data_IF_125109828074
#
_entry.id   IF_125109828074
#
_cell.length_a   1.000
_cell.length_b   1.000
_cell.length_c   1.000
_cell.angle_alpha   90.00
_cell.angle_beta   90.00
_cell.angle_gamma   90.00
#
_symmetry.space_group_name_H-M   'P 1'
#
loop_
_entity.id
_entity.type
_entity.pdbx_description
1 polymer ?
#
# COMPACT_ATOMS: atom_id res chain seq x y z
N UNK A 1 38.47 -7.23 -21.20
CA UNK A 1 37.49 -7.76 -19.71
C UNK A 1 37.06 -6.40 -20.19
N UNK A 2 35.61 -7.47 -19.88
CA UNK A 2 34.01 -6.04 -19.64
C UNK A 2 33.83 -6.01 -18.09
N UNK A 3 34.55 -4.83 -17.44
CA UNK A 3 33.84 -5.04 -16.23
C UNK A 3 32.08 -4.80 -16.47
N UNK A 4 31.20 -5.57 -15.54
CA UNK A 4 29.95 -5.80 -15.93
C UNK A 4 29.27 -4.72 -14.75
N UNK A 5 28.93 -3.40 -14.91
CA UNK A 5 28.55 -2.40 -13.54
C UNK A 5 27.21 -3.40 -13.13
N UNK A 6 27.45 -4.05 -12.01
CA UNK A 6 26.35 -4.21 -10.74
C UNK A 6 25.13 -3.25 -10.75
N UNK A 7 24.04 -3.33 -11.24
CA UNK A 7 23.04 -2.39 -10.99
C UNK A 7 23.16 -2.56 -9.31
N UNK A 8 23.37 -1.58 -8.21
CA UNK A 8 22.80 -1.60 -6.96
C UNK A 8 21.20 -1.95 -7.03
N UNK A 9 21.25 -3.00 -6.45
CA UNK A 9 19.24 -3.38 -6.12
C UNK A 9 19.26 -2.31 -4.89
N UNK A 10 18.43 -1.35 -5.08
CA UNK A 10 17.83 -0.51 -4.46
C UNK A 10 17.16 -1.24 -3.50
N UNK A 11 17.86 -1.57 -2.02
CA UNK A 11 17.62 -2.63 -0.90
C UNK A 11 15.62 -2.05 -1.50
N UNK A 12 14.60 -2.82 -0.70
CA UNK A 12 13.47 -2.60 -0.29
C UNK A 12 13.21 -1.53 0.95
N UNK A 13 12.67 -0.48 0.90
CA UNK A 13 12.67 0.21 2.12
C UNK A 13 11.93 -0.63 3.19
N UNK A 14 12.58 -0.19 4.63
CA UNK A 14 11.77 -0.85 5.52
C UNK A 14 10.03 -0.52 5.83
N UNK A 15 10.05 -1.47 6.25
CA UNK A 15 8.20 -1.43 6.29
C UNK A 15 7.78 -2.40 7.74
N UNK A 16 7.32 -1.40 8.13
CA UNK A 16 6.71 -1.81 10.08
C UNK A 16 5.29 -1.99 10.49
N UNK A 17 4.48 -2.78 9.36
CA UNK A 17 3.22 -3.32 9.89
C UNK A 17 3.18 -3.51 11.67
N UNK A 18 2.11 -3.52 12.59
CA UNK A 18 2.42 -3.33 13.52
C UNK A 18 1.05 -2.85 14.51
N UNK A 19 0.79 -3.06 15.65
CA UNK A 19 -0.12 -2.74 16.92
C UNK A 19 0.54 -0.87 17.48
N UNK A 20 0.05 0.05 17.65
CA UNK A 20 0.33 1.02 18.69
C UNK A 20 0.38 0.74 20.28
N UNK A 21 1.38 0.28 20.84
CA UNK A 21 1.35 0.28 22.24
C UNK A 21 1.32 1.84 23.14
N UNK A 22 1.64 2.89 22.68
CA UNK A 22 1.71 3.72 23.33
C UNK A 22 2.44 5.22 22.52
N UNK A 23 1.32 6.37 23.22
CA UNK A 23 1.63 7.50 21.87
C UNK A 23 2.09 8.63 22.88
N UNK A 24 3.07 9.34 22.67
CA UNK A 24 3.59 10.61 23.75
C UNK A 24 3.89 11.31 22.60
N UNK A 25 3.32 12.84 22.45
CA UNK A 25 3.61 13.40 21.88
C UNK A 25 3.69 13.30 20.16
N UNK A 26 4.91 13.46 19.78
CA UNK A 26 5.28 13.18 18.32
C UNK A 26 6.24 12.21 18.43
N UNK A 27 5.84 11.26 18.87
CA UNK A 27 6.34 9.76 19.23
C UNK A 27 5.40 8.71 19.55
N UNK A 28 5.71 7.77 19.03
CA UNK A 28 4.80 6.38 18.67
C UNK A 28 5.78 5.10 18.89
N UNK A 29 4.96 4.15 19.89
CA UNK A 29 5.68 2.65 19.48
C UNK A 29 4.90 1.83 19.16
N UNK A 30 5.67 1.16 18.14
CA UNK A 30 4.44 0.02 17.56
C UNK A 30 5.13 -1.33 17.66
N UNK A 31 4.26 -2.44 18.49
CA UNK A 31 4.73 -3.73 18.15
C UNK A 31 4.72 -4.01 16.93
N UNK A 32 5.43 -4.53 16.28
CA UNK A 32 5.41 -5.56 15.18
C UNK A 32 4.71 -6.84 14.89
N UNK A 33 3.74 -7.37 13.39
CA UNK A 33 3.39 -7.90 13.96
C UNK A 33 3.99 -9.31 13.51
N UNK A 34 5.24 -9.39 12.92
CA UNK A 34 6.39 -10.32 12.81
C UNK A 34 7.10 -11.03 14.06
N UNK A 35 6.77 -10.22 15.80
CA UNK A 35 7.24 -10.11 16.64
C UNK A 35 8.54 -9.24 16.56
N UNK A 36 9.24 -9.68 17.77
CA UNK A 36 10.61 -8.65 18.31
C UNK A 36 9.99 -7.58 18.95
N UNK A 37 10.82 -6.56 19.37
CA UNK A 37 11.32 -5.68 19.93
C UNK A 37 9.78 -4.57 20.61
N UNK A 38 9.43 -3.11 20.92
CA UNK A 38 8.51 -2.17 20.78
C UNK A 38 9.77 -1.64 20.17
N UNK A 39 9.04 -0.76 18.80
CA UNK A 39 9.64 0.47 18.22
C UNK A 39 9.19 1.47 18.09
N UNK A 40 10.35 2.67 18.80
CA UNK A 40 10.18 3.75 18.92
C UNK A 40 10.04 4.59 17.76
N UNK A 41 8.68 4.90 17.01
CA UNK A 41 8.89 6.18 15.68
C UNK A 41 8.59 7.36 15.92
N UNK A 42 9.71 8.15 16.03
CA UNK A 42 9.57 9.78 16.02
C UNK A 42 8.78 10.07 14.49
N UNK A 43 7.63 10.56 14.88
CA UNK A 43 6.57 11.55 13.54
C UNK A 43 7.34 12.82 13.23
N UNK A 44 7.30 12.93 11.85
CA UNK A 44 7.81 14.12 11.02
C UNK A 44 6.93 15.06 11.27
N UNK A 45 6.68 16.47 11.54
CA UNK A 45 6.01 17.64 11.86
C UNK A 45 4.66 17.64 10.66
N UNK A 46 4.82 17.37 9.94
CA UNK A 46 4.41 17.21 8.25
C UNK A 46 3.91 15.44 8.23
N UNK A 47 4.00 14.70 8.84
CA UNK A 47 3.04 13.66 8.90
C UNK A 47 2.11 13.25 8.33
N UNK A 48 1.66 12.79 7.37
CA UNK A 48 0.78 12.69 6.22
C UNK A 48 0.29 11.39 7.47
N UNK A 49 -1.17 11.20 7.65
CA UNK A 49 -2.15 9.91 7.92
C UNK A 49 -3.40 9.26 7.22
N UNK A 50 -3.29 8.54 6.89
CA UNK A 50 -4.18 7.72 6.13
C UNK A 50 -4.98 6.82 6.71
N UNK A 51 -6.81 7.14 6.67
CA UNK A 51 -7.46 5.44 7.32
C UNK A 51 -7.18 4.92 6.29
N UNK A 52 -7.22 3.32 6.43
CA UNK A 52 -7.46 2.77 5.82
C UNK A 52 -8.86 1.96 6.12
N UNK A 53 -9.75 1.75 5.06
CA UNK A 53 -11.16 1.40 5.56
C UNK A 53 -11.39 0.25 4.88
N UNK A 54 -12.64 -0.49 5.24
CA UNK A 54 -13.31 -1.69 3.52
C UNK A 54 -13.80 -0.77 2.69
N UNK A 55 -13.35 -1.43 1.04
CA UNK A 55 -13.70 -0.66 -0.04
C UNK A 55 -14.74 -1.55 -0.66
N UNK A 56 -15.48 -1.23 -1.21
CA UNK A 56 -16.98 -1.83 -2.20
C UNK A 56 -16.10 -1.88 -3.65
N UNK A 57 -16.64 -2.83 -4.44
CA UNK A 57 -16.31 -3.00 -5.91
C UNK A 57 -17.15 -1.32 -6.38
N UNK A 58 -18.26 -1.13 -5.86
CA UNK A 58 -18.71 0.26 -6.49
C UNK A 58 -17.62 1.48 -6.20
N UNK A 59 -16.59 1.56 -5.74
CA UNK A 59 -15.46 2.33 -5.40
C UNK A 59 -14.37 2.69 -6.72
N UNK A 60 -14.22 0.99 -7.29
CA UNK A 60 -13.45 1.03 -8.31
C UNK A 60 -14.19 1.81 -9.68
N UNK A 61 -14.17 2.94 -9.49
CA UNK A 61 -14.80 4.26 -10.96
C UNK A 61 -13.82 4.42 -11.94
N UNK A 62 -14.22 4.60 -12.78
CA UNK A 62 -13.29 5.67 -13.33
C UNK A 62 -12.53 6.46 -13.19
N UNK A 63 -11.16 6.76 -13.58
CA UNK A 63 -10.41 7.93 -12.73
C UNK A 63 -10.11 7.86 -11.74
N UNK A 64 -10.43 6.82 -11.00
CA UNK A 64 -9.82 6.44 -9.80
C UNK A 64 -8.25 5.92 -9.66
N UNK A 65 -7.60 6.30 -9.05
CA UNK A 65 -6.05 6.07 -8.90
C UNK A 65 -6.02 4.53 -7.49
N UNK A 66 -5.55 3.53 -8.13
CA UNK A 66 -5.83 2.17 -7.39
C UNK A 66 -4.20 1.73 -7.89
N UNK A 67 -4.25 0.73 -6.65
CA UNK A 67 -2.89 -0.23 -6.24
C UNK A 67 -3.21 -1.53 -6.14
N UNK A 68 -2.92 -2.28 -7.39
CA UNK A 68 -3.50 -3.96 -7.47
C UNK A 68 -2.47 -4.88 -7.08
N UNK A 69 -2.13 -5.58 -6.07
CA UNK A 69 -2.00 -6.67 -5.87
C UNK A 69 -2.34 -7.63 -6.54
N UNK A 70 -1.34 -8.56 -7.97
CA UNK A 70 -2.74 -9.27 -8.60
C UNK A 70 -1.61 -11.33 -8.76
N UNK A 71 -1.87 -11.45 -9.20
CA UNK A 71 -1.10 -12.95 -9.83
C UNK A 71 -1.87 -12.78 -11.17
N UNK A 72 -0.29 -12.96 -12.39
CA UNK A 72 -0.34 -12.95 -13.59
C UNK A 72 -1.03 -14.56 -13.95
N UNK A 73 -1.62 -14.23 -15.23
CA UNK A 73 -2.42 -15.00 -15.87
C UNK A 73 -1.62 -15.54 -17.02
N UNK A 74 -2.43 -17.18 -17.88
CA UNK A 74 -1.76 -17.10 -18.83
C UNK A 74 -2.36 -16.27 -20.05
N UNK A 75 -3.02 -15.42 -20.39
CA UNK A 75 -4.01 -14.89 -20.96
C UNK A 75 -3.06 -13.69 -21.03
N UNK A 76 -2.21 -13.41 -20.34
CA UNK A 76 -1.83 -12.39 -19.81
C UNK A 76 -2.31 -11.01 -18.96
N UNK A 77 -3.71 -11.35 -18.22
CA UNK A 77 -4.19 -10.57 -17.94
C UNK A 77 -3.73 -10.64 -16.23
N UNK A 78 -3.93 -9.63 -15.22
CA UNK A 78 -3.64 -10.16 -14.11
C UNK A 78 -4.90 -9.91 -13.11
N UNK A 79 -5.00 -11.19 -12.38
CA UNK A 79 -6.13 -11.76 -11.47
C UNK A 79 -5.69 -10.85 -10.07
N UNK A 80 -6.78 -9.84 -9.21
CA UNK A 80 -6.23 -8.90 -8.52
C UNK A 80 -6.42 -10.04 -7.15
N UNK A 81 -6.49 -9.85 -6.34
CA UNK A 81 -5.81 -10.23 -4.86
C UNK A 81 -5.94 -9.21 -3.94
N UNK A 82 -5.28 -8.27 -4.35
CA UNK A 82 -5.80 -7.17 -3.47
C UNK A 82 -6.04 -6.07 -3.95
N UNK A 83 -7.20 -5.00 -3.88
CA UNK A 83 -7.04 -3.64 -4.68
C UNK A 83 -6.62 -2.63 -3.50
N UNK A 84 -6.22 -1.43 -3.76
CA UNK A 84 -6.30 -0.51 -2.81
C UNK A 84 -6.62 0.56 -3.76
N UNK A 85 -7.81 1.48 -2.99
CA UNK A 85 -8.25 2.79 -3.91
C UNK A 85 -7.49 3.80 -3.15
N UNK A 86 -6.66 4.40 -3.65
CA UNK A 86 -5.77 5.33 -3.03
C UNK A 86 -6.51 6.57 -2.94
N UNK A 87 -5.93 7.27 -1.78
CA UNK A 87 -6.71 8.80 -1.99
C UNK A 87 -6.05 10.13 -2.93
N UNK A 88 -6.91 11.17 -3.21
CA UNK A 88 -6.68 11.61 -4.32
C UNK A 88 -4.96 12.62 -4.36
N UNK A 89 -5.01 12.67 -3.22
CA UNK A 89 -3.57 12.98 -2.55
C UNK A 89 -2.65 12.29 -3.17
N UNK A 90 -2.52 10.67 -3.36
CA UNK A 90 -1.73 10.02 -3.16
C UNK A 90 -1.55 9.60 -4.77
N UNK A 91 -2.41 10.13 -5.81
CA UNK A 91 -2.17 9.61 -7.40
C UNK A 91 -0.95 10.05 -7.69
N UNK A 92 -0.52 9.13 -8.66
CA UNK A 92 0.79 9.32 -8.71
C UNK A 92 1.81 7.76 -8.26
N UNK A 93 1.56 8.13 -6.56
CA UNK A 93 2.43 6.89 -5.89
C UNK A 93 2.81 6.00 -6.67
N UNK A 94 4.09 5.34 -6.81
CA UNK A 94 4.63 4.50 -7.41
C UNK A 94 3.76 3.90 -8.56
N UNK A 95 3.24 4.60 -9.47
CA UNK A 95 2.34 4.51 -10.44
C UNK A 95 3.63 3.56 -11.49
N UNK A 96 2.83 2.91 -12.42
CA UNK A 96 3.45 1.56 -12.82
C UNK A 96 3.00 0.07 -12.57
N UNK A 97 4.30 -0.86 -13.45
CA UNK A 97 3.51 -1.95 -12.87
C UNK A 97 5.64 -2.83 -12.46
N UNK A 98 5.31 -3.68 -11.61
CA UNK A 98 6.47 -4.24 -10.80
C UNK A 98 6.35 -5.09 -10.30
N UNK A 99 7.04 -6.42 -9.59
CA UNK A 99 7.08 -7.29 -9.12
C UNK A 99 6.58 -7.07 -7.69
N UNK A 100 5.78 -7.66 -6.96
CA UNK A 100 5.08 -7.66 -5.79
C UNK A 100 5.91 -8.58 -4.87
N UNK A 101 6.12 -7.92 -3.53
CA UNK A 101 7.11 -8.56 -2.72
C UNK A 101 5.98 -9.25 -1.29
N UNK A 102 4.97 -9.44 -1.81
CA UNK A 102 3.92 -9.79 -0.64
C UNK A 102 3.96 -11.32 -1.03
N UNK A 103 4.11 -11.65 -2.47
CA UNK A 103 4.40 -13.29 -2.46
C UNK A 103 4.97 -13.64 -3.58
N UNK A 104 5.45 -14.61 -4.08
CA UNK A 104 6.45 -15.32 -5.14
C UNK A 104 5.57 -15.04 -6.49
N UNK A 105 5.96 -14.45 -7.63
CA UNK A 105 5.79 -14.26 -8.65
C UNK A 105 4.46 -13.40 -8.59
N UNK A 106 3.83 -12.81 -7.89
CA UNK A 106 2.89 -12.08 -7.65
C UNK A 106 3.34 -10.34 -8.37
N UNK A 107 2.24 -9.31 -8.78
CA UNK A 107 2.57 -8.19 -9.15
C UNK A 107 1.92 -6.91 -8.45
N UNK A 108 2.29 -6.14 -8.63
CA UNK A 108 1.60 -4.81 -8.63
C UNK A 108 1.55 -3.93 -9.32
N UNK A 109 0.30 -3.76 -9.82
CA UNK A 109 -0.36 -2.19 -10.67
C UNK A 109 -0.92 -1.31 -9.94
N UNK A 110 0.16 -0.18 -10.02
CA UNK A 110 -0.52 1.33 -9.44
C UNK A 110 -0.63 1.94 -10.72
N UNK A 111 -2.15 2.67 -10.71
CA UNK A 111 -2.39 3.31 -12.05
C UNK A 111 -3.96 3.53 -11.96
N UNK A 112 -4.40 4.23 -13.08
CA UNK A 112 -5.64 4.85 -13.04
C UNK A 112 -6.30 4.15 -13.80
N UNK A 113 -7.83 3.49 -13.43
CA UNK A 113 -8.95 3.36 -13.99
C UNK A 113 -9.71 4.31 -15.39
N UNK A 114 -9.12 3.63 -16.45
CA UNK A 114 -9.21 3.73 -17.31
C UNK A 114 -10.91 3.47 -17.98
N UNK A 115 -11.27 2.04 -18.08
CA UNK A 115 -12.83 1.22 -18.31
C UNK A 115 -13.19 0.41 -17.05
N UNK A 116 -14.33 0.11 -17.01
CA UNK A 116 -14.78 -0.57 -16.21
C UNK A 116 -15.94 -1.78 -17.26
N UNK A 117 -15.91 -3.40 -17.19
CA UNK A 117 -16.56 -3.78 -17.86
C UNK A 117 -17.13 -4.91 -16.70
N UNK A 118 -18.32 -4.82 -16.28
CA UNK A 118 -19.21 -6.05 -16.11
C UNK A 118 -19.18 -7.34 -16.48
N UNK A 119 -18.77 -8.62 -15.82
CA UNK A 119 -19.00 -9.78 -16.61
C UNK A 119 -19.57 -10.71 -15.19
N UNK A 120 -20.09 -11.72 -15.82
CA UNK A 120 -20.57 -12.88 -14.97
C UNK A 120 -19.97 -13.59 -13.67
N UNK A 121 -18.49 -13.16 -14.28
CA UNK A 121 -17.47 -14.09 -13.25
C UNK A 121 -16.65 -12.97 -12.51
N UNK A 122 -16.81 -11.80 -12.41
CA UNK A 122 -16.08 -10.14 -11.78
C UNK A 122 -16.53 -9.38 -12.42
N UNK A 123 -15.21 -8.49 -12.48
CA UNK A 123 -15.57 -7.17 -13.33
C UNK A 123 -14.01 -6.97 -13.96
N UNK A 124 -14.10 -6.64 -15.30
CA UNK A 124 -12.65 -6.55 -15.77
C UNK A 124 -12.14 -5.36 -15.51
N UNK A 125 -11.03 -4.47 -15.07
CA UNK A 125 -10.90 -3.11 -15.52
C UNK A 125 -9.93 -3.53 -16.40
N UNK A 126 -9.85 -2.00 -17.53
CA UNK A 126 -8.66 -1.66 -17.97
C UNK A 126 -7.73 -0.22 -17.30
N UNK A 127 -6.65 -0.52 -16.58
CA UNK A 127 -6.36 0.36 -15.80
C UNK A 127 -4.60 1.09 -16.60
N UNK A 128 -4.35 2.30 -16.81
CA UNK A 128 -3.50 2.82 -17.37
C UNK A 128 -2.47 3.58 -16.19
N UNK A 129 -1.34 3.59 -16.92
CA UNK A 129 -0.33 4.62 -16.31
C UNK A 129 0.90 4.71 -17.54
N UNK A 130 1.68 5.85 -17.39
CA UNK A 130 2.99 6.06 -18.52
C UNK A 130 3.25 5.28 -19.27
N UNK A 131 3.82 4.00 -18.34
CA UNK A 131 4.62 3.16 -19.09
C UNK A 131 3.67 1.86 -19.84
N UNK A 132 2.51 2.31 -19.84
CA UNK A 132 1.69 1.04 -20.63
C UNK A 132 0.03 0.63 -19.70
N UNK A 133 -0.30 -0.66 -19.88
CA UNK A 133 -1.52 -0.92 -19.67
C UNK A 133 -1.82 -2.12 -19.05
N UNK A 134 -2.57 -2.50 -18.39
CA UNK A 134 -2.73 -3.36 -17.57
C UNK A 134 -4.53 -4.04 -17.67
N UNK A 135 -4.42 -5.46 -17.94
CA UNK A 135 -5.85 -5.98 -17.84
C UNK A 135 -6.52 -6.74 -16.74
N UNK A 136 -7.23 -6.13 -15.45
CA UNK A 136 -7.54 -6.62 -14.16
C UNK A 136 -8.39 -7.62 -14.11
N UNK A 137 -8.58 -8.81 -13.79
CA UNK A 137 -10.02 -9.46 -13.28
C UNK A 137 -10.03 -9.24 -12.12
N UNK A 138 -11.20 -8.96 -11.83
CA UNK A 138 -11.43 -8.82 -10.18
C UNK A 138 -12.47 -9.76 -10.23
N UNK A 139 -12.65 -10.69 -9.09
CA UNK A 139 -12.95 -11.51 -8.40
C UNK A 139 -14.08 -11.16 -7.42
N UNK A 140 -15.18 -11.68 -7.17
CA UNK A 140 -16.12 -11.49 -6.56
C UNK A 140 -15.36 -11.33 -4.79
N UNK A 141 -14.51 -12.32 -4.39
CA UNK A 141 -14.18 -12.23 -3.03
C UNK A 141 -12.81 -11.47 -3.07
N UNK A 142 -12.46 -10.46 -3.79
CA UNK A 142 -11.20 -9.75 -3.97
C UNK A 142 -10.76 -8.97 -2.79
N UNK A 143 -10.03 -8.70 -1.75
CA UNK A 143 -9.79 -7.54 -0.62
C UNK A 143 -9.49 -6.10 -1.33
N UNK A 144 -10.81 -5.46 -1.33
CA UNK A 144 -10.49 -4.11 -1.54
C UNK A 144 -10.06 -3.04 -0.40
N UNK A 145 -9.42 -2.22 0.14
CA UNK A 145 -9.03 -1.46 0.85
C UNK A 145 -8.91 0.22 0.49
N UNK A 146 -10.33 1.07 0.61
CA UNK A 146 -10.23 2.57 0.47
C UNK A 146 -9.26 3.11 1.59
N UNK A 147 -8.17 3.82 0.84
CA UNK A 147 -7.53 4.79 1.77
C UNK A 147 -8.23 6.36 1.41
N UNK A 148 -8.42 7.04 2.64
CA UNK A 148 -8.64 8.50 2.87
C UNK A 148 -7.62 9.19 3.87
N UNK A 149 -7.48 10.26 3.63
CA UNK A 149 -6.98 11.83 4.45
C UNK A 149 -7.32 11.16 5.79
N UNK A 150 -6.49 10.97 6.72
CA UNK A 150 -6.64 10.69 8.00
C UNK A 150 -6.11 12.00 8.88
N UNK A 151 -6.48 11.64 10.24
CA UNK A 151 -6.12 12.81 11.03
C UNK A 151 -4.69 11.99 12.42
N UNK A 152 -3.63 12.80 12.60
CA UNK A 152 -3.06 12.39 14.02
C UNK A 152 -3.93 11.98 15.08
N UNK A 153 -4.48 12.32 15.38
CA UNK A 153 -5.34 11.74 16.86
C UNK A 153 -6.26 10.23 16.07
N UNK A 154 -5.89 9.62 14.95
CA UNK A 154 -5.97 8.16 14.76
C UNK A 154 -5.18 7.58 15.35
N UNK A 155 -3.76 7.93 15.53
CA UNK A 155 -3.01 7.48 16.01
C UNK A 155 -2.82 7.04 17.79
N UNK A 156 -3.84 6.14 17.95
CA UNK A 156 -4.05 6.14 19.31
C UNK A 156 -3.46 4.66 19.92
N UNK A 157 -2.80 3.89 21.01
CA UNK A 157 -2.94 2.92 21.59
C UNK A 157 -4.09 1.56 21.09
N UNK A 158 -3.86 0.52 20.50
CA UNK A 158 -4.18 -0.29 20.11
C UNK A 158 -4.52 -0.26 18.49
N UNK A 159 -4.30 0.77 17.82
CA UNK A 159 -4.28 0.66 16.31
C UNK A 159 -3.81 0.57 15.53
N UNK A 160 -4.07 -0.55 14.92
CA UNK A 160 -3.38 -0.89 13.70
C UNK A 160 -2.85 -0.11 12.60
N UNK A 161 -1.47 -0.18 12.11
CA UNK A 161 -1.14 0.63 11.59
C UNK A 161 0.24 -0.37 10.42
N UNK A 162 0.24 0.79 9.52
CA UNK A 162 1.67 0.42 8.73
C UNK A 162 2.36 1.93 8.53
N UNK A 163 3.65 1.32 8.74
CA UNK A 163 4.63 2.31 8.27
C UNK A 163 5.55 1.67 7.06
N UNK A 164 4.64 2.91 5.95
CA UNK A 164 5.41 2.14 5.02
C UNK A 164 6.83 2.35 4.39
N UNK A 165 7.71 3.33 4.77
CA UNK A 165 9.41 3.81 5.35
C UNK A 165 9.30 3.75 6.03
N UNK A 166 9.98 3.22 6.71
CA UNK A 166 10.48 3.88 8.10
C UNK A 166 12.27 4.24 7.92
N UNK A 167 12.02 5.35 8.26
CA UNK A 167 13.43 6.33 8.04
C UNK A 167 14.16 6.03 8.83
N UNK A 168 15.59 5.66 8.99
CA UNK A 168 16.51 5.62 9.69
C UNK A 168 17.39 7.06 10.01
N UNK A 169 16.78 8.16 10.98
CA UNK A 169 18.27 9.73 11.04
C UNK A 169 19.46 9.24 11.48
N UNK A 170 20.18 10.09 11.38
CA UNK A 170 21.55 10.34 11.32
C UNK A 170 22.14 9.80 12.67
N UNK A 171 21.61 10.31 13.74
CA UNK A 171 21.32 9.33 15.30
C UNK A 171 21.04 8.22 15.45
N UNK A 172 20.50 7.59 14.39
CA UNK A 172 19.94 6.18 14.62
C UNK A 172 18.25 5.93 14.86
N UNK A 173 17.99 6.67 15.35
CA UNK A 173 16.60 6.91 15.81
C UNK A 173 15.74 6.79 14.36
N UNK A 174 15.09 6.14 14.48
CA UNK A 174 13.48 5.63 13.41
C UNK A 174 12.52 7.00 13.48
N UNK A 175 12.15 6.96 12.38
CA UNK A 175 10.97 8.24 12.41
C UNK A 175 9.68 8.01 10.87
N UNK A 176 9.26 8.42 10.66
CA UNK A 176 7.66 8.42 9.65
C UNK A 176 7.28 9.43 9.39
N UNK A 177 7.14 9.86 8.09
CA UNK A 177 6.57 10.81 7.48
C UNK A 177 5.12 10.51 6.61
N UNK A 178 5.47 9.27 6.93
CA UNK A 178 3.81 8.70 6.74
C UNK A 178 2.92 7.57 7.45
N UNK A 179 2.01 7.61 7.81
CA UNK A 179 1.38 5.83 8.56
C UNK A 179 0.20 5.75 7.82
N UNK A 180 -0.07 4.34 7.85
CA UNK A 180 -1.58 4.09 7.51
C UNK A 180 -2.08 3.73 8.55
N UNK A 181 -2.94 3.95 8.99
CA UNK A 181 -3.91 3.62 10.18
C UNK A 181 -5.53 2.59 9.62
N UNK A 182 -5.25 1.76 10.44
CA UNK A 182 -6.75 0.81 10.01
C UNK A 182 -7.89 0.96 10.68
N UNK A 183 -9.10 1.47 10.28
CA UNK A 183 -10.57 1.28 10.55
C UNK A 183 -10.95 0.61 10.54
N UNK A 184 -12.35 0.10 11.48
CA UNK A 184 -13.21 -0.88 11.28
C UNK A 184 -12.67 -2.06 11.27
N UNK A 185 -11.92 -2.43 11.94
CA UNK A 185 -11.02 -3.63 12.18
C UNK A 185 -10.25 -3.57 11.21
N UNK A 186 -9.60 -3.10 10.17
CA UNK A 186 -9.29 -2.99 9.29
C UNK A 186 -7.47 -3.37 9.55
N UNK A 187 -6.53 -4.73 9.16
CA UNK A 187 -5.29 -4.24 9.24
C UNK A 187 -4.42 -3.71 7.96
N UNK A 188 -3.66 -2.28 8.13
CA UNK A 188 -3.17 -1.89 6.93
C UNK A 188 -2.04 -2.94 6.87
N UNK A 189 -1.29 -2.85 5.59
CA UNK A 189 -0.69 -3.86 5.10
C UNK A 189 0.22 -3.48 4.16
#
# INVERSE_FOLDING_TARGET
MSCGAALAQVEPPLRLPGTIEKVEGDTIWVRPYEGGGLFEIALDKKLAVYGVAPGKLADLKQGAFIGVGAMPQADGSQRAMQITVFAESQRGLGEGFRPWDRAPGTTMTNATIDTTVAGVDGRTLTVKYKGGEQKIVVPPDVVILDYVSGDRSELKTGAHVMVPVVKRKLDGSLGADRINVGRDGVIPR
#
